data_IF_319873370567
#
_entry.id   IF_319873370567
#
_cell.length_a   1.000
_cell.length_b   1.000
_cell.length_c   1.000
_cell.angle_alpha   90.00
_cell.angle_beta   90.00
_cell.angle_gamma   90.00
#
_symmetry.space_group_name_H-M   'P 1'
#
loop_
_entity.id
_entity.type
_entity.pdbx_description
1 polymer ?
#
# COMPACT_ATOMS: atom_id res chain seq x y z
N UNK A 1 12.06 20.58 -22.34
CA UNK A 1 11.09 20.44 -21.35
C UNK A 1 10.09 19.20 -21.19
N UNK A 2 10.56 18.33 -20.39
CA UNK A 2 9.92 16.89 -20.48
C UNK A 2 8.20 17.01 -20.44
N UNK A 3 7.52 17.18 -20.46
CA UNK A 3 5.89 17.57 -20.81
C UNK A 3 5.33 16.41 -19.07
N UNK A 4 4.87 17.17 -18.85
CA UNK A 4 4.26 16.33 -17.56
C UNK A 4 3.85 15.30 -17.40
N UNK A 5 2.84 15.11 -18.90
CA UNK A 5 2.44 13.37 -18.95
C UNK A 5 3.42 12.29 -19.79
N UNK A 6 4.75 12.74 -20.06
CA UNK A 6 6.22 11.42 -20.09
C UNK A 6 6.38 11.54 -18.77
N UNK A 7 5.96 12.10 -17.99
CA UNK A 7 6.36 11.83 -16.21
C UNK A 7 5.50 10.61 -15.84
N UNK A 8 4.69 10.33 -16.05
CA UNK A 8 3.37 9.29 -15.80
C UNK A 8 3.99 8.14 -15.90
N UNK A 9 4.57 7.85 -17.47
CA UNK A 9 4.69 6.56 -17.58
C UNK A 9 5.89 5.99 -17.01
N UNK A 10 6.60 6.47 -16.34
CA UNK A 10 7.62 5.62 -15.09
C UNK A 10 6.80 6.05 -13.76
N UNK A 11 6.29 6.25 -13.45
CA UNK A 11 5.12 5.69 -11.90
C UNK A 11 5.09 4.38 -12.03
N UNK A 12 5.72 3.68 -10.73
CA UNK A 12 5.56 2.56 -10.24
C UNK A 12 4.03 2.10 -10.15
N UNK A 13 3.60 1.31 -10.71
CA UNK A 13 1.76 1.02 -10.31
C UNK A 13 2.26 0.08 -9.27
N UNK A 14 1.20 0.13 -8.55
CA UNK A 14 0.98 -0.64 -6.87
C UNK A 14 -0.48 -0.89 -6.81
N UNK A 15 -0.46 -2.24 -5.62
CA UNK A 15 -1.81 -2.80 -5.29
C UNK A 15 -1.51 -2.83 -3.61
N UNK A 16 -2.82 -2.74 -3.27
CA UNK A 16 -2.88 -2.49 -1.82
C UNK A 16 -3.28 -3.64 -1.19
N UNK A 17 -3.06 -4.83 -0.51
CA UNK A 17 -3.77 -5.63 0.19
C UNK A 17 -3.60 -5.52 1.35
N UNK A 18 -4.78 -5.75 2.87
CA UNK A 18 -5.44 -5.08 3.69
C UNK A 18 -5.77 -6.55 4.46
N UNK A 19 -4.66 -7.39 5.26
CA UNK A 19 -5.31 -8.63 6.42
C UNK A 19 -5.19 -7.32 7.61
N UNK A 20 -7.02 -7.17 7.73
CA UNK A 20 -7.87 -6.78 9.09
C UNK A 20 -8.72 -7.37 9.22
N UNK A 21 -8.96 -7.05 10.01
CA UNK A 21 -10.32 -7.66 10.94
C UNK A 21 -11.52 -7.51 10.26
N UNK A 22 -11.43 -5.62 10.06
CA UNK A 22 -12.85 -4.98 9.58
C UNK A 22 -12.62 -4.90 7.84
N UNK A 23 -13.23 -5.08 7.16
CA UNK A 23 -13.14 -5.18 5.39
C UNK A 23 -13.37 -3.69 5.34
N UNK A 24 -14.36 -2.73 6.25
CA UNK A 24 -14.59 -1.28 5.98
C UNK A 24 -13.93 -0.45 5.76
N UNK A 25 -12.26 -0.70 6.86
CA UNK A 25 -10.83 -0.07 7.06
C UNK A 25 -10.48 -0.25 5.38
N UNK A 26 -11.02 -0.63 4.61
CA UNK A 26 -9.62 -0.64 3.57
C UNK A 26 -9.80 0.63 2.69
N UNK A 27 -10.96 1.33 2.42
CA UNK A 27 -10.85 2.96 1.63
C UNK A 27 -10.17 3.88 2.73
N UNK A 28 -10.22 3.67 3.86
CA UNK A 28 -9.37 4.29 4.72
C UNK A 28 -7.85 4.36 4.65
N UNK A 29 -7.24 2.60 4.97
CA UNK A 29 -6.39 2.08 4.33
C UNK A 29 -5.65 2.70 3.59
N UNK A 30 -6.47 2.88 2.11
CA UNK A 30 -6.25 3.02 0.73
C UNK A 30 -5.70 4.44 0.88
N UNK A 31 -6.14 5.26 1.40
CA UNK A 31 -5.93 6.51 1.37
C UNK A 31 -4.65 6.97 2.39
N UNK A 32 -4.14 6.21 3.45
CA UNK A 32 -3.58 6.10 4.30
C UNK A 32 -2.17 5.81 2.79
N UNK A 33 -1.91 4.41 2.71
CA UNK A 33 -1.47 3.95 1.72
C UNK A 33 -0.76 5.03 0.54
N UNK A 34 -1.56 5.37 -0.03
CA UNK A 34 -1.15 7.00 -0.82
C UNK A 34 -0.45 7.85 -0.75
N UNK A 35 -0.83 8.42 0.92
CA UNK A 35 -0.27 9.18 1.34
C UNK A 35 1.35 8.63 1.78
N UNK A 36 1.45 7.30 2.63
CA UNK A 36 2.29 6.88 2.88
C UNK A 36 3.62 6.93 1.72
N UNK A 37 2.98 6.69 0.20
CA UNK A 37 4.04 6.56 -0.56
C UNK A 37 4.29 7.44 -1.44
N UNK A 38 3.79 8.33 -1.03
CA UNK A 38 4.04 9.48 -1.52
C UNK A 38 4.87 10.93 -0.13
N UNK A 39 4.85 9.78 0.58
CA UNK A 39 6.04 10.58 1.89
C UNK A 39 7.47 10.01 1.40
N UNK A 40 7.23 8.44 0.93
CA UNK A 40 8.71 7.31 0.49
C UNK A 40 8.89 8.63 -0.46
N UNK A 41 8.24 8.75 -1.58
CA UNK A 41 8.69 9.22 -2.61
C UNK A 41 9.52 10.34 -2.17
N UNK A 42 8.93 11.49 -1.39
CA UNK A 42 9.84 12.76 -0.93
C UNK A 42 11.21 12.74 -0.74
N UNK A 43 10.44 11.49 0.43
CA UNK A 43 12.16 11.11 1.05
C UNK A 43 13.11 10.51 0.12
N UNK A 44 12.52 9.47 -0.95
CA UNK A 44 13.82 8.70 -1.38
C UNK A 44 14.45 9.93 -2.50
N UNK A 45 13.78 11.36 -3.17
CA UNK A 45 14.01 11.96 -4.24
C UNK A 45 14.86 13.28 -3.45
N UNK A 46 15.05 12.83 -1.82
CA UNK A 46 15.97 13.50 -0.97
C UNK A 46 17.82 12.88 -1.26
N UNK A 47 17.37 11.62 -1.38
CA UNK A 47 18.44 9.98 -1.50
C UNK A 47 18.79 10.76 -2.96
N UNK A 48 18.36 10.96 -3.47
CA UNK A 48 18.60 11.06 -5.09
C UNK A 48 17.93 9.37 -5.99
N UNK A 49 17.16 8.80 -5.17
CA UNK A 49 16.73 7.66 -5.57
C UNK A 49 15.37 7.59 -6.06
N UNK A 50 15.23 7.74 -7.48
CA UNK A 50 14.01 7.57 -8.07
C UNK A 50 12.94 6.37 -8.04
N UNK A 51 12.39 6.68 -7.02
CA UNK A 51 10.83 6.22 -6.34
C UNK A 51 9.42 6.68 -6.69
N UNK A 52 8.63 6.85 -7.86
CA UNK A 52 7.80 7.70 -8.10
C UNK A 52 7.16 6.46 -8.27
N UNK A 53 5.43 6.67 -7.20
CA UNK A 53 4.29 5.66 -7.25
C UNK A 53 3.40 6.36 -8.35
N UNK A 54 2.41 5.43 -8.65
CA UNK A 54 1.17 6.60 -9.10
C UNK A 54 0.56 6.93 -7.70
N UNK A 55 -0.73 7.85 -7.65
CA UNK A 55 -0.87 8.21 -6.73
C UNK A 55 -2.24 7.12 -6.18
N UNK A 56 -2.20 6.33 -6.59
CA UNK A 56 -3.46 5.77 -6.22
C UNK A 56 -3.49 4.06 -6.50
N UNK A 57 -3.59 3.03 -5.38
CA UNK A 57 -3.44 1.74 -5.66
C UNK A 57 -4.10 1.51 -7.12
N UNK A 58 -3.78 0.56 -8.13
CA UNK A 58 -4.92 -0.41 -9.01
C UNK A 58 -5.59 -1.03 -8.58
N UNK A 59 -5.74 -1.89 -7.11
CA UNK A 59 -6.48 -2.07 -6.59
C UNK A 59 -6.52 -2.39 -4.96
N UNK A 60 -7.18 -2.06 -4.30
CA UNK A 60 -7.41 -2.60 -2.96
C UNK A 60 -8.01 -3.59 -2.63
N UNK A 61 -7.32 -4.61 -1.49
CA UNK A 61 -8.04 -5.61 -1.78
C UNK A 61 -8.43 -6.24 0.12
N UNK A 62 -9.79 -6.38 0.76
CA UNK A 62 -9.42 -7.05 2.08
C UNK A 62 -9.10 -8.84 1.99
N UNK A 63 -8.44 -9.09 3.16
CA UNK A 63 -8.08 -10.31 2.98
C UNK A 63 -8.33 -11.19 4.79
N UNK A 64 -9.09 -11.48 5.37
CA UNK A 64 -9.52 -12.12 6.65
C UNK A 64 -8.30 -12.62 6.63
N UNK A 65 -8.39 -11.99 8.04
CA UNK A 65 -6.70 -12.37 9.17
C UNK A 65 -7.09 -13.97 9.34
N UNK A 66 -5.84 -14.60 9.29
CA UNK A 66 -5.49 -15.74 9.55
C UNK A 66 -5.94 -16.75 8.02
N UNK A 67 -6.52 -16.11 7.54
CA UNK A 67 -6.85 -16.93 6.12
C UNK A 67 -5.85 -17.11 4.65
N UNK A 68 -4.79 -18.19 4.95
CA UNK A 68 -3.61 -18.39 3.39
C UNK A 68 -4.28 -18.03 2.68
N UNK A 69 -5.43 -18.86 1.82
CA UNK A 69 -5.77 -19.17 0.77
C UNK A 69 -6.84 -17.87 0.48
N UNK A 70 -7.00 -17.23 0.97
CA UNK A 70 -7.82 -15.71 0.58
C UNK A 70 -6.68 -14.62 0.37
N UNK A 71 -5.89 -14.71 0.86
CA UNK A 71 -3.85 -13.89 0.51
C UNK A 71 -3.54 -14.56 -0.65
N UNK A 72 -3.26 -15.49 -0.68
CA UNK A 72 -2.84 -16.32 -2.02
C UNK A 72 -4.05 -15.71 -3.34
N UNK A 73 -4.98 -16.08 -3.18
CA UNK A 73 -6.04 -15.57 -3.97
C UNK A 73 -5.64 -14.08 -4.66
N UNK A 74 -5.65 -12.79 -3.24
CA UNK A 74 -5.92 -11.91 -3.52
C UNK A 74 -4.30 -11.31 -4.54
N UNK A 75 -3.03 -11.78 -4.48
CA UNK A 75 -1.86 -12.29 -5.10
C UNK A 75 -1.84 -12.73 -6.27
N UNK A 76 -2.61 -13.39 -6.41
CA UNK A 76 -2.79 -14.05 -8.18
C UNK A 76 -3.69 -12.98 -8.66
N UNK A 77 -4.61 -12.68 -8.53
CA UNK A 77 -5.35 -12.35 -8.79
C UNK A 77 -5.38 -10.59 -9.04
N UNK A 78 -3.94 -10.10 -8.32
CA UNK A 78 -3.22 -8.59 -8.52
C UNK A 78 -2.79 -9.53 -9.87
N UNK A 79 -1.99 -10.07 -10.05
CA UNK A 79 -0.80 -10.62 -10.91
C UNK A 79 -1.83 -10.56 -12.51
N UNK A 80 -2.85 -11.59 -12.23
CA UNK A 80 -3.68 -11.95 -13.22
C UNK A 80 -4.51 -10.80 -14.12
N UNK A 81 -4.83 -9.62 -13.65
CA UNK A 81 -5.94 -8.47 -13.65
C UNK A 81 -5.29 -7.29 -13.51
N UNK A 82 -4.32 -7.05 -12.91
CA UNK A 82 -3.80 -6.23 -13.27
C UNK A 82 -1.70 -6.43 -13.27
N UNK A 83 -1.26 -6.65 -14.32
CA UNK A 83 -0.08 -7.33 -15.07
C UNK A 83 0.73 -6.29 -15.04
N UNK A 84 0.74 -5.25 -14.97
CA UNK A 84 1.81 -3.99 -14.59
C UNK A 84 2.05 -3.20 -13.67
N UNK A 85 1.03 -3.81 -12.46
CA UNK A 85 1.48 -3.64 -10.87
C UNK A 85 3.25 -4.26 -10.78
N UNK A 86 3.96 -3.46 -10.00
CA UNK A 86 4.72 -4.24 -9.99
C UNK A 86 5.62 -4.28 -8.06
N UNK A 87 4.90 -3.21 -7.57
CA UNK A 87 4.72 -3.22 -5.82
C UNK A 87 3.26 -3.40 -5.42
N UNK A 88 3.33 -4.57 -4.62
CA UNK A 88 2.08 -4.91 -3.06
C UNK A 88 2.78 -3.93 -2.33
N UNK A 89 1.76 -3.07 -1.72
CA UNK A 89 1.68 -2.56 -0.22
C UNK A 89 0.95 -3.60 0.71
N UNK A 90 1.50 -4.21 1.91
CA UNK A 90 0.29 -5.18 2.78
C UNK A 90 0.35 -4.28 3.96
N UNK A 91 -0.80 -4.12 4.80
CA UNK A 91 -1.25 -3.79 5.51
C UNK A 91 -1.43 -5.04 6.29
N UNK A 92 -0.47 -5.15 7.13
CA UNK A 92 -0.69 -6.53 8.01
C UNK A 92 -1.51 -6.25 9.58
N UNK A 93 -1.94 -7.28 10.23
CA UNK A 93 -3.03 -7.44 11.28
C UNK A 93 -2.28 -6.69 12.46
N UNK A 94 -0.67 -7.56 12.58
CA UNK A 94 -0.08 -7.30 14.10
C UNK A 94 1.27 -8.14 13.78
N UNK A 95 2.22 -7.59 14.22
CA UNK A 95 3.84 -8.03 14.51
C UNK A 95 4.08 -9.56 14.71
N UNK A 96 4.67 -10.31 13.49
CA UNK A 96 5.23 -11.34 13.70
C UNK A 96 4.05 -12.37 13.00
N UNK A 97 2.74 -11.59 12.74
CA UNK A 97 1.80 -12.14 12.18
C UNK A 97 2.13 -13.53 11.00
N UNK A 98 1.62 -14.65 11.03
CA UNK A 98 1.89 -15.60 9.42
C UNK A 98 1.94 -14.81 8.19
N UNK A 99 1.01 -13.89 8.09
CA UNK A 99 0.43 -12.83 7.01
C UNK A 99 2.04 -12.25 6.61
N UNK A 100 2.99 -11.79 7.29
CA UNK A 100 4.31 -11.18 7.14
C UNK A 100 5.32 -12.33 6.05
N UNK A 101 4.90 -13.33 6.31
CA UNK A 101 6.01 -14.51 5.95
C UNK A 101 5.04 -15.18 4.44
N UNK A 102 3.58 -14.88 4.51
CA UNK A 102 2.70 -15.20 3.50
C UNK A 102 2.98 -13.86 2.63
N UNK A 103 3.32 -12.46 2.49
CA UNK A 103 3.11 -11.85 1.98
C UNK A 103 4.87 -11.89 1.20
N UNK A 104 6.07 -12.02 2.18
CA UNK A 104 6.91 -12.67 1.29
C UNK A 104 7.24 -13.90 0.66
N UNK A 105 6.33 -14.47 0.69
CA UNK A 105 6.29 -16.14 -0.02
C UNK A 105 5.53 -15.84 -1.23
N UNK A 106 4.11 -15.08 -1.49
CA UNK A 106 3.54 -14.79 -2.19
C UNK A 106 4.14 -13.84 -3.36
N UNK A 107 4.36 -12.71 -3.05
CA UNK A 107 5.56 -11.78 -3.24
C UNK A 107 6.57 -12.48 -4.34
N UNK A 108 7.13 -12.97 -4.02
CA UNK A 108 8.65 -13.83 -4.44
C UNK A 108 7.74 -14.56 -5.41
N UNK A 109 7.14 -15.41 -5.22
CA UNK A 109 6.81 -16.45 -6.41
C UNK A 109 5.62 -15.53 -7.67
N UNK A 110 5.44 -14.32 -7.04
CA UNK A 110 4.72 -13.75 -8.42
C UNK A 110 5.43 -12.23 -9.10
N UNK A 111 6.71 -12.19 -8.46
CA UNK A 111 7.81 -11.14 -8.96
C UNK A 111 7.24 -9.92 -8.58
N UNK A 112 6.84 -9.80 -7.49
CA UNK A 112 6.27 -8.22 -6.59
C UNK A 112 7.66 -7.99 -5.59
N UNK A 113 7.59 -6.82 -6.29
CA UNK A 113 8.41 -5.47 -4.88
C UNK A 113 7.22 -5.75 -3.57
N UNK A 114 7.82 -5.59 -2.23
CA UNK A 114 6.84 -5.75 -1.35
C UNK A 114 7.49 -4.77 0.21
N UNK A 115 6.39 -3.95 0.42
CA UNK A 115 6.53 -2.94 1.89
C UNK A 115 5.04 -3.81 2.68
N UNK A 116 5.73 -3.87 3.86
CA UNK A 116 4.57 -4.26 4.92
C UNK A 116 4.54 -3.13 5.92
N UNK A 117 3.11 -2.64 6.01
CA UNK A 117 3.17 -2.25 7.18
C UNK A 117 1.84 -2.43 8.78
N UNK A 118 2.74 -2.21 9.32
CA UNK A 118 1.50 -2.59 10.50
C UNK A 118 0.47 -2.07 10.83
N UNK A 119 -1.32 -2.75 11.04
CA UNK A 119 -2.35 -1.73 11.18
C UNK A 119 -2.41 -1.18 12.30
N UNK A 120 -1.54 -1.40 13.49
CA UNK A 120 -1.24 -0.26 14.32
C UNK A 120 -0.66 1.36 14.08
N UNK A 121 0.46 1.11 12.96
CA UNK A 121 1.25 2.27 12.81
C UNK A 121 0.26 3.21 11.40
N UNK A 122 -0.91 2.15 10.98
CA UNK A 122 -1.45 2.82 9.84
C UNK A 122 -2.29 3.85 10.80
N UNK A 123 -3.00 3.04 11.78
CA UNK A 123 -4.33 3.77 12.69
C UNK A 123 -3.72 5.13 13.61
N UNK A 124 -2.39 4.93 14.41
CA UNK A 124 -1.65 5.71 15.17
C UNK A 124 -1.39 7.00 14.09
N UNK A 125 -0.95 6.92 13.14
CA UNK A 125 -0.43 7.94 11.98
C UNK A 125 -1.57 9.01 11.90
N UNK A 126 -3.25 8.56 12.13
CA UNK A 126 -4.16 9.43 12.00
C UNK A 126 -4.82 9.90 13.52
N UNK A 127 -4.49 9.08 14.41
CA UNK A 127 -4.42 9.80 15.98
C UNK A 127 -3.91 10.65 16.29
N UNK A 128 -2.72 10.78 15.57
CA UNK A 128 -1.78 12.12 16.15
C UNK A 128 -2.06 12.94 15.23
N UNK A 129 -3.12 12.73 13.81
CA UNK A 129 -3.61 14.15 13.79
C UNK A 129 -5.04 14.55 13.81
N UNK A 130 -5.58 13.38 14.22
CA UNK A 130 -7.04 14.06 15.02
C UNK A 130 -6.54 14.91 16.48
N UNK A 131 -5.41 14.12 16.97
CA UNK A 131 -5.00 15.00 18.34
C UNK A 131 -4.87 16.47 18.32
N UNK A 132 -4.00 16.88 16.93
CA UNK A 132 -3.74 18.52 16.68
C UNK A 132 -4.53 19.46 16.01
N UNK A 133 -6.21 18.72 16.13
CA UNK A 133 -7.37 19.55 15.21
C UNK A 133 -7.51 19.69 14.33
N UNK A 134 -6.67 19.03 13.31
CA UNK A 134 -7.09 19.42 11.82
C UNK A 134 -8.30 18.30 11.62
N UNK A 135 -8.87 19.46 10.83
CA UNK A 135 -10.43 18.49 10.26
C UNK A 135 -9.27 17.59 9.30
N UNK A 136 -10.13 16.19 9.29
CA UNK A 136 -9.38 15.30 8.12
C UNK A 136 -9.57 15.42 7.11
N UNK A 137 -10.60 16.34 6.88
CA UNK A 137 -10.37 16.66 5.26
C UNK A 137 -9.56 17.92 4.69
N UNK A 138 -9.03 18.54 5.52
CA UNK A 138 -8.25 19.31 5.32
C UNK A 138 -6.49 19.24 5.03
N UNK A 139 -6.07 17.79 5.48
CA UNK A 139 -5.44 17.46 5.52
C UNK A 139 -5.02 16.54 3.64
N UNK A 140 -5.52 16.34 3.31
CA UNK A 140 -6.22 16.00 1.95
C UNK A 140 -6.25 16.76 0.72
N UNK A 141 -5.76 18.05 0.43
CA UNK A 141 -5.41 19.34 -0.62
C UNK A 141 -4.26 19.25 -0.83
#
# INVERSE_FOLDING_TARGET
MISADEDDALRMRWALVCSVPDATQVDYLSTFSSWFLAEVTKVAAKLNIYARFEERPKVAMHVPVGDFDACAAAYEKIRLNWPSVMFVLHILPEKNSPEYEWMRSLSTAHGFVRQGVLLENAMDKFASVAQKGDDLFVVFR
#
